data_IF_380019001704
#
_entry.id   IF_380019001704
#
_cell.length_a   1.000
_cell.length_b   1.000
_cell.length_c   1.000
_cell.angle_alpha   90.00
_cell.angle_beta   90.00
_cell.angle_gamma   90.00
#
_symmetry.space_group_name_H-M   'P 1'
#
loop_
_entity.id
_entity.type
_entity.pdbx_description
1 polymer ?
#
# COMPACT_ATOMS: atom_id res chain seq x y z
N UNK A 1 -9.35 -2.30 16.85
CA UNK A 1 -10.68 -2.20 16.10
C UNK A 1 -10.19 -3.64 15.47
N UNK A 2 -11.08 -4.21 15.30
CA UNK A 2 -10.81 -6.08 14.78
C UNK A 2 -12.16 -5.66 13.61
N UNK A 3 -11.16 -6.88 12.54
CA UNK A 3 -12.09 -7.41 11.95
C UNK A 3 -13.26 -6.22 11.06
N UNK A 4 -12.44 -5.40 10.52
CA UNK A 4 -12.63 -4.31 10.08
C UNK A 4 -12.19 -3.84 8.74
N UNK A 5 -13.09 -4.02 7.97
CA UNK A 5 -13.23 -4.67 6.37
C UNK A 5 -13.88 -2.87 5.56
N UNK A 6 -13.09 -2.70 5.21
CA UNK A 6 -13.57 -1.26 4.34
C UNK A 6 -13.55 -1.46 2.99
N UNK A 7 -14.27 -1.03 2.13
CA UNK A 7 -14.42 -1.21 0.90
C UNK A 7 -15.17 0.02 -0.22
N UNK A 8 -14.15 0.36 -1.28
CA UNK A 8 -14.97 1.79 -1.81
C UNK A 8 -14.74 0.97 -3.71
N UNK A 9 -16.18 0.99 -3.85
CA UNK A 9 -17.00 0.33 -5.10
C UNK A 9 -16.68 -1.00 -4.75
N UNK A 10 -16.62 -1.35 -6.30
CA UNK A 10 -16.87 -3.08 -6.60
C UNK A 10 -17.87 -3.67 -6.96
N UNK A 11 -19.18 -3.14 -6.00
CA UNK A 11 -20.41 -3.23 -6.12
C UNK A 11 -21.17 -2.97 -7.01
N UNK A 12 -21.95 -3.88 -8.13
CA UNK A 12 -22.80 -3.87 -9.28
C UNK A 12 -23.37 -2.27 -9.29
N UNK A 13 -23.12 -1.81 -10.15
CA UNK A 13 -23.84 -0.02 -10.19
C UNK A 13 -22.46 0.81 -9.61
N UNK A 14 -21.83 0.40 -9.29
CA UNK A 14 -20.44 1.72 -9.25
C UNK A 14 -20.59 2.57 -10.14
N UNK A 15 -20.36 2.23 -11.50
CA UNK A 15 -20.20 2.99 -12.74
C UNK A 15 -21.55 3.98 -12.72
N UNK A 16 -22.78 3.53 -12.37
CA UNK A 16 -23.56 4.52 -12.06
C UNK A 16 -24.17 5.30 -10.73
N UNK A 17 -23.32 5.00 -9.68
CA UNK A 17 -23.55 4.97 -8.33
C UNK A 17 -22.18 5.56 -8.04
N UNK A 18 -21.14 6.48 -8.40
CA UNK A 18 -20.07 6.58 -7.80
C UNK A 18 -19.27 6.24 -6.33
N UNK A 19 -18.63 5.57 -5.71
CA UNK A 19 -18.27 5.23 -4.34
C UNK A 19 -17.50 6.18 -4.29
N UNK A 20 -16.42 7.35 -3.41
CA UNK A 20 -15.32 7.61 -3.44
C UNK A 20 -15.29 8.07 -1.92
N UNK A 21 -13.50 7.99 -1.26
CA UNK A 21 -13.83 8.47 0.00
C UNK A 21 -12.02 8.86 -0.17
N UNK A 22 -11.82 9.87 0.72
CA UNK A 22 -10.11 10.64 0.83
C UNK A 22 -9.29 9.39 1.38
N UNK A 23 -9.85 8.66 2.85
CA UNK A 23 -9.37 7.85 3.46
C UNK A 23 -10.33 6.98 3.90
N UNK A 24 -9.92 5.53 4.02
CA UNK A 24 -10.87 4.49 4.39
C UNK A 24 -10.97 4.49 5.57
N UNK A 25 -9.69 4.63 6.58
CA UNK A 25 -9.52 4.48 7.53
C UNK A 25 -8.57 5.29 8.56
N UNK A 26 -8.87 6.38 9.42
CA UNK A 26 -8.02 7.14 9.46
C UNK A 26 -7.68 7.64 11.31
N UNK A 27 -6.57 6.85 11.46
CA UNK A 27 -6.23 6.39 12.84
C UNK A 27 -5.64 8.02 13.79
N UNK A 28 -6.49 9.05 14.32
CA UNK A 28 -5.96 9.99 15.09
C UNK A 28 -4.85 9.50 16.42
N UNK A 29 -6.11 8.75 17.45
CA UNK A 29 -5.20 7.75 18.43
C UNK A 29 -4.11 7.46 18.58
N UNK A 30 -3.44 7.59 19.43
CA UNK A 30 -2.61 6.26 20.01
C UNK A 30 -2.59 5.31 21.07
N UNK A 31 -1.98 4.22 21.01
CA UNK A 31 -1.83 2.82 21.41
C UNK A 31 -3.16 2.28 20.99
N UNK A 32 -3.55 2.33 19.71
CA UNK A 32 -4.90 1.53 18.52
C UNK A 32 -4.22 0.15 18.42
N UNK A 33 -4.76 -0.61 19.00
CA UNK A 33 -4.81 -1.63 18.11
C UNK A 33 -5.43 -2.27 16.89
N UNK A 34 -5.10 -2.52 15.82
CA UNK A 34 -5.65 -3.18 14.68
C UNK A 34 -5.39 -4.68 15.04
N UNK A 35 -6.37 -5.80 14.42
CA UNK A 35 -6.08 -7.03 14.17
C UNK A 35 -6.93 -7.04 13.27
N UNK A 36 -6.52 -7.98 11.86
CA UNK A 36 -7.34 -8.57 10.96
C UNK A 36 -8.23 -7.16 9.79
N UNK A 37 -7.56 -6.61 9.60
CA UNK A 37 -7.90 -5.35 8.44
C UNK A 37 -7.88 -5.81 7.27
N UNK A 38 -8.81 -5.21 6.06
CA UNK A 38 -8.90 -5.71 4.82
C UNK A 38 -9.32 -4.02 4.03
N UNK A 39 -8.75 -3.32 3.26
CA UNK A 39 -9.01 -2.14 3.32
C UNK A 39 -8.72 -1.84 1.12
N UNK A 40 -10.09 -2.48 0.79
CA UNK A 40 -9.70 -2.40 -0.40
C UNK A 40 -10.40 -1.55 -1.12
N UNK A 41 -9.77 -0.69 -2.04
CA UNK A 41 -10.65 0.19 -2.98
C UNK A 41 -10.75 -0.98 -4.39
N UNK A 42 -11.93 -1.34 -4.66
CA UNK A 42 -11.69 -1.94 -5.48
C UNK A 42 -11.21 -2.06 -7.00
N UNK A 43 -10.47 -3.23 -7.58
CA UNK A 43 -9.62 -3.24 -8.80
C UNK A 43 -10.84 -3.83 -9.65
N UNK A 44 -11.74 -4.63 -9.63
CA UNK A 44 -12.83 -5.18 -10.32
C UNK A 44 -14.50 -5.12 -9.62
N UNK A 45 -15.18 -4.65 -10.75
CA UNK A 45 -16.83 -5.04 -9.95
C UNK A 45 -17.31 -6.32 -11.63
N UNK A 46 -18.65 -6.73 -11.56
CA UNK A 46 -18.94 -7.70 -12.58
C UNK A 46 -18.62 -7.31 -13.72
N UNK A 47 -19.23 -6.00 -14.07
CA UNK A 47 -18.65 -5.34 -15.37
C UNK A 47 -17.30 -5.29 -15.37
N UNK A 48 -16.58 -5.53 -14.91
CA UNK A 48 -14.81 -5.71 -15.22
C UNK A 48 -14.17 -4.67 -14.42
N UNK A 49 -13.25 -4.42 -14.48
CA UNK A 49 -12.41 -3.30 -13.99
C UNK A 49 -13.12 -1.67 -13.58
N UNK A 50 -12.56 -1.77 -12.65
CA UNK A 50 -12.96 0.32 -12.00
C UNK A 50 -12.59 1.41 -12.57
N UNK A 51 -12.64 2.54 -12.15
CA UNK A 51 -12.02 3.71 -12.75
C UNK A 51 -11.74 4.46 -11.86
N UNK A 52 -10.54 5.37 -11.42
CA UNK A 52 -10.10 6.41 -10.90
C UNK A 52 -11.27 7.08 -10.16
N UNK A 53 -12.24 7.44 -11.67
CA UNK A 53 -13.19 8.48 -11.48
C UNK A 53 -14.48 8.14 -10.96
N UNK A 54 -14.27 6.76 -10.62
CA UNK A 54 -15.65 6.42 -10.17
C UNK A 54 -15.45 6.06 -8.61
N UNK A 55 -14.32 5.09 -8.73
CA UNK A 55 -13.91 5.21 -6.85
C UNK A 55 -12.83 5.60 -6.69
N UNK A 56 -12.98 6.92 -6.19
CA UNK A 56 -11.38 7.98 -6.08
C UNK A 56 -11.31 7.42 -4.15
N UNK A 57 -9.90 7.26 -4.13
CA UNK A 57 -9.58 7.07 -2.34
C UNK A 57 -7.70 7.03 -2.79
N UNK A 58 -7.55 8.02 -1.92
CA UNK A 58 -6.22 8.32 -2.29
C UNK A 58 -5.15 7.50 -1.13
N UNK A 59 -5.55 7.15 -0.27
CA UNK A 59 -4.95 6.33 1.32
C UNK A 59 -6.15 5.12 1.43
N UNK A 60 -5.90 3.74 1.72
CA UNK A 60 -6.34 3.45 2.56
C UNK A 60 -6.45 3.62 4.23
N UNK A 61 -5.57 3.39 4.66
CA UNK A 61 -5.06 3.83 6.11
C UNK A 61 -4.08 5.15 6.16
N UNK A 62 -4.28 6.00 7.17
CA UNK A 62 -3.55 6.98 7.93
C UNK A 62 -3.41 7.18 9.20
N UNK A 63 -2.28 7.05 9.99
CA UNK A 63 -2.17 6.47 11.47
C UNK A 63 -1.19 7.29 11.57
N UNK A 64 -1.89 8.67 12.50
CA UNK A 64 -1.32 10.05 12.88
C UNK A 64 -0.99 9.70 14.58
N UNK A 65 -1.54 8.64 15.03
CA UNK A 65 -1.44 8.07 16.25
C UNK A 65 -0.16 7.15 16.52
N UNK A 66 0.36 7.93 18.16
CA UNK A 66 1.57 7.34 18.16
C UNK A 66 1.11 5.80 18.98
N UNK A 67 2.13 4.93 18.98
CA UNK A 67 2.36 3.41 19.55
C UNK A 67 1.11 2.86 19.22
N UNK A 68 0.75 2.86 17.73
CA UNK A 68 -0.29 2.20 17.14
C UNK A 68 0.46 1.15 16.92
N UNK A 69 -0.11 -0.39 16.92
CA UNK A 69 -0.17 -1.94 16.40
C UNK A 69 -1.01 -1.97 15.54
N UNK A 70 -0.59 -2.76 14.07
CA UNK A 70 -1.20 -3.71 13.25
C UNK A 70 -0.78 -4.99 13.05
N UNK A 71 -2.18 -6.15 13.25
CA UNK A 71 -1.75 -7.19 13.28
C UNK A 71 -2.51 -7.70 11.86
N UNK A 72 -2.00 -8.47 10.79
CA UNK A 72 -3.06 -8.57 10.19
C UNK A 72 -3.51 -7.55 9.17
N UNK A 73 -2.55 -6.93 8.28
CA UNK A 73 -2.95 -5.79 7.82
C UNK A 73 -2.99 -5.52 6.29
N UNK A 74 -4.33 -5.83 5.19
CA UNK A 74 -4.16 -6.14 3.94
C UNK A 74 -4.99 -4.62 3.06
N UNK A 75 -4.12 -3.63 3.05
CA UNK A 75 -4.90 -2.58 1.90
C UNK A 75 -3.95 -2.55 0.58
N UNK A 76 -4.96 -2.18 -0.40
CA UNK A 76 -5.03 -2.38 -1.53
C UNK A 76 -5.54 -1.09 -2.54
N UNK A 77 -5.13 -1.27 -3.89
CA UNK A 77 -5.57 -0.25 -5.28
C UNK A 77 -5.57 0.70 -4.85
N UNK A 78 -5.11 1.97 -3.80
CA UNK A 78 -5.72 3.38 -3.45
C UNK A 78 -4.44 4.07 -4.56
N UNK A 79 -4.67 5.77 -4.90
CA UNK A 79 -4.26 6.15 -5.85
C UNK A 79 -3.00 7.03 -5.29
N UNK A 80 -2.84 7.02 -4.22
CA UNK A 80 -1.59 7.51 -3.35
C UNK A 80 -1.01 6.49 -2.89
N UNK A 81 -0.22 6.95 -1.90
CA UNK A 81 0.49 6.07 -0.57
C UNK A 81 -0.98 5.03 -0.06
N UNK A 82 -0.42 3.93 0.06
CA UNK A 82 -1.48 2.84 0.53
C UNK A 82 -1.80 2.97 1.94
N UNK A 83 -1.04 2.75 2.86
CA UNK A 83 -0.45 3.40 3.79
C UNK A 83 -0.10 4.61 4.21
N UNK A 84 -0.04 5.59 4.68
CA UNK A 84 0.77 6.60 5.42
C UNK A 84 0.63 6.63 6.59
N UNK A 85 1.92 6.41 7.52
CA UNK A 85 2.21 6.29 9.30
C UNK A 85 2.78 7.51 9.41
N UNK A 86 2.43 8.59 9.88
CA UNK A 86 2.82 9.70 10.54
C UNK A 86 3.17 9.89 12.21
N UNK A 87 2.38 8.17 13.03
CA UNK A 87 2.85 8.07 14.41
C UNK A 87 3.96 7.76 14.47
N UNK A 88 4.55 8.23 15.86
CA UNK A 88 6.16 7.60 16.09
C UNK A 88 5.53 6.15 16.84
N UNK A 89 6.53 5.54 17.15
CA UNK A 89 6.72 3.62 17.93
C UNK A 89 5.45 3.06 17.22
N UNK A 90 5.53 3.12 15.69
CA UNK A 90 4.28 2.33 14.68
C UNK A 90 5.42 1.05 14.84
N UNK A 91 3.76 -0.32 14.73
CA UNK A 91 4.35 -1.43 14.73
C UNK A 91 3.57 -2.31 13.38
N UNK A 92 3.97 -2.83 12.99
CA UNK A 92 2.94 -3.70 11.74
C UNK A 92 3.40 -5.23 11.65
N UNK A 93 2.77 -6.08 12.16
CA UNK A 93 2.97 -7.76 12.17
C UNK A 93 2.34 -8.11 10.84
N UNK A 94 2.71 -8.60 9.96
CA UNK A 94 2.11 -9.04 8.62
C UNK A 94 1.18 -7.57 7.41
N UNK A 95 1.87 -7.52 7.04
CA UNK A 95 1.22 -6.98 5.58
C UNK A 95 1.17 -7.29 4.48
N UNK A 96 0.04 -7.13 3.62
CA UNK A 96 -0.38 -7.35 2.31
C UNK A 96 -0.69 -6.61 1.43
N UNK A 97 -0.04 -5.91 0.06
CA UNK A 97 -0.65 -4.94 -0.07
C UNK A 97 -0.66 -5.05 -1.88
N UNK A 98 -1.26 -4.60 -3.02
CA UNK A 98 -1.23 -4.71 -4.33
C UNK A 98 -1.56 -3.09 -4.70
N UNK A 99 -0.56 -2.53 -5.77
CA UNK A 99 -0.63 -0.88 -6.08
C UNK A 99 -1.89 -1.24 -7.44
N UNK A 100 -2.19 -0.31 -7.11
CA UNK A 100 -3.48 0.27 -8.17
C UNK A 100 -2.92 0.10 -9.83
N UNK A 101 -3.58 -1.27 -10.21
CA UNK A 101 -3.72 -2.18 -11.28
C UNK A 101 -3.58 -0.99 -12.68
N UNK A 102 -4.81 -0.06 -12.70
CA UNK A 102 -5.09 0.74 -13.72
C UNK A 102 -4.49 2.02 -13.83
N UNK A 103 -3.28 2.24 -12.77
CA UNK A 103 -2.74 3.39 -12.79
C UNK A 103 -1.50 3.80 -13.85
N UNK A 104 -1.26 4.94 -14.49
CA UNK A 104 -0.32 5.64 -14.88
C UNK A 104 1.07 5.77 -14.24
N UNK A 105 1.61 5.81 -15.46
CA UNK A 105 3.06 6.26 -14.61
C UNK A 105 2.95 7.76 -13.80
N UNK A 106 2.19 8.94 -14.84
CA UNK A 106 2.21 9.98 -14.41
C UNK A 106 0.97 10.20 -12.74
N UNK A 107 0.24 8.98 -12.56
CA UNK A 107 -0.17 9.11 -11.61
C UNK A 107 0.37 8.07 -9.88
N UNK A 108 1.18 7.51 -10.10
CA UNK A 108 1.72 6.57 -9.19
C UNK A 108 2.80 6.90 -9.03
N UNK A 109 3.95 6.10 -10.37
CA UNK A 109 5.20 6.70 -10.16
C UNK A 109 5.82 7.80 -10.21
N UNK A 110 5.59 8.54 -11.11
CA UNK A 110 5.89 10.01 -10.97
C UNK A 110 6.12 10.42 -9.90
N UNK A 111 4.59 10.66 -8.90
CA UNK A 111 4.84 11.29 -7.65
C UNK A 111 5.51 10.67 -6.85
N UNK A 112 6.13 9.06 -6.94
CA UNK A 112 6.62 8.79 -6.21
C UNK A 112 6.03 7.89 -4.63
N UNK A 113 4.84 7.77 -4.94
CA UNK A 113 3.77 6.52 -4.17
C UNK A 113 4.50 5.26 -3.72
N UNK A 114 3.89 4.78 -2.59
CA UNK A 114 4.65 3.42 -2.09
C UNK A 114 3.48 2.86 -2.09
N UNK A 115 3.44 1.49 -1.51
CA UNK A 115 2.60 0.28 -0.89
C UNK A 115 2.70 0.85 1.13
N UNK A 116 3.99 0.91 1.36
CA UNK A 116 3.80 1.71 2.46
C UNK A 116 4.64 2.71 3.02
N UNK A 117 3.94 3.96 3.74
CA UNK A 117 4.93 5.34 3.86
C UNK A 117 5.07 5.55 5.31
N UNK A 118 6.19 5.48 5.63
CA UNK A 118 6.79 5.97 6.62
C UNK A 118 7.16 7.38 6.70
N UNK A 119 6.18 8.16 7.46
CA UNK A 119 6.71 9.84 7.79
C UNK A 119 7.76 10.08 7.86
N UNK A 120 8.76 10.97 7.12
CA UNK A 120 9.93 11.51 7.57
C UNK A 120 10.30 12.43 9.10
N UNK A 121 9.25 12.61 9.81
CA UNK A 121 9.57 13.15 11.15
C UNK A 121 9.94 12.39 11.91
N UNK A 122 8.93 10.71 11.72
CA UNK A 122 9.13 9.17 12.70
C UNK A 122 10.69 9.24 12.99
N UNK A 123 10.10 8.65 14.36
CA UNK A 123 11.82 7.97 14.99
C UNK A 123 12.11 6.70 15.37
N UNK A 124 11.11 6.20 15.76
CA UNK A 124 11.13 4.63 15.92
C UNK A 124 9.31 3.89 14.95
N UNK A 125 9.82 2.74 14.12
CA UNK A 125 9.12 2.08 13.16
C UNK A 125 9.27 0.62 13.34
N UNK A 126 8.43 0.10 13.30
CA UNK A 126 8.70 -1.42 12.81
C UNK A 126 7.65 -2.20 11.81
N UNK A 127 8.19 -3.31 11.15
CA UNK A 127 7.42 -3.84 10.15
C UNK A 127 8.09 -5.46 9.94
N UNK A 128 7.29 -6.19 10.12
CA UNK A 128 7.70 -7.31 9.86
C UNK A 128 6.93 -8.47 9.29
N UNK A 129 7.51 -9.07 7.91
CA UNK A 129 6.74 -9.88 6.71
C UNK A 129 6.42 -8.35 6.22
N UNK A 130 6.39 -7.30 5.84
CA UNK A 130 5.57 -6.34 4.90
C UNK A 130 5.50 -6.14 3.25
N UNK A 131 4.73 -7.15 2.77
CA UNK A 131 4.87 -7.16 1.13
C UNK A 131 4.01 -6.38 0.58
N UNK A 132 5.07 -5.82 -0.65
CA UNK A 132 4.58 -5.17 -1.58
C UNK A 132 4.11 -5.83 -3.22
N UNK A 133 2.93 -5.51 -3.65
CA UNK A 133 2.91 -6.45 -4.66
C UNK A 133 2.78 -5.52 -5.67
N UNK A 134 2.89 -5.67 -7.70
CA UNK A 134 2.69 -4.97 -8.37
C UNK A 134 2.00 -6.04 -9.46
N UNK A 135 1.13 -5.58 -10.27
CA UNK A 135 -0.07 -6.03 -11.23
C UNK A 135 -0.24 -5.03 -11.88
N UNK A 136 0.56 -4.06 -12.91
CA UNK A 136 0.04 -3.01 -13.21
C UNK A 136 -0.40 -3.21 -14.89
N UNK A 137 -1.52 -3.76 -14.84
CA UNK A 137 -2.31 -4.39 -15.82
C UNK A 137 -2.78 -3.18 -17.61
N UNK A 138 -2.98 -1.67 -16.97
CA UNK A 138 -2.87 -0.99 -18.27
C UNK A 138 -1.82 -0.52 -18.73
N UNK A 139 -0.86 0.18 -17.66
CA UNK A 139 0.21 0.46 -18.24
C UNK A 139 1.20 0.18 -17.29
N UNK A 140 2.44 0.99 -18.08
CA UNK A 140 4.16 0.26 -17.75
C UNK A 140 3.80 1.30 -16.77
N UNK A 141 4.34 0.75 -14.94
CA UNK A 141 4.81 1.91 -14.26
C UNK A 141 5.81 1.32 -13.61
N UNK A 142 7.07 2.39 -13.42
CA UNK A 142 7.75 2.08 -12.44
C UNK A 142 7.52 2.78 -11.41
N UNK A 143 8.15 1.65 -10.22
CA UNK A 143 7.32 2.55 -8.56
C UNK A 143 8.93 2.37 -8.16
N UNK A 144 9.61 3.41 -7.66
CA UNK A 144 10.72 3.58 -7.05
C UNK A 144 11.06 2.84 -5.79
N UNK A 145 9.93 2.79 -4.72
CA UNK A 145 10.13 1.57 -3.98
C UNK A 145 8.86 1.41 -3.38
N UNK A 146 8.85 0.10 -2.89
CA UNK A 146 7.72 -0.14 -2.58
C UNK A 146 7.26 0.44 -1.03
N UNK A 147 8.70 0.60 -0.10
CA UNK A 147 8.16 1.03 1.43
C UNK A 147 9.52 2.06 1.19
N UNK A 148 8.56 3.57 1.77
CA UNK A 148 9.39 4.69 2.00
C UNK A 148 9.59 4.93 3.46
N UNK A 149 10.44 5.09 4.09
CA UNK A 149 10.53 5.77 5.45
C UNK A 149 11.90 6.70 5.79
N UNK A 150 11.81 7.19 7.10
CA UNK A 150 13.07 7.81 7.38
C UNK A 150 14.38 6.62 7.34
N UNK A 151 16.04 7.13 7.09
CA UNK A 151 16.84 6.27 7.32
C UNK A 151 17.54 5.59 8.28
N UNK A 152 16.89 6.16 9.50
CA UNK A 152 16.76 6.07 10.75
C UNK A 152 15.93 4.61 10.91
N UNK A 153 14.89 4.36 10.49
CA UNK A 153 13.86 3.33 10.75
C UNK A 153 13.87 2.07 9.92
N UNK A 154 14.93 2.45 8.93
CA UNK A 154 15.15 1.45 8.16
C UNK A 154 15.36 -0.22 8.63
N UNK A 155 16.47 0.05 9.21
CA UNK A 155 16.05 -1.44 9.91
C UNK A 155 15.23 -2.02 11.47
N UNK A 156 14.52 -1.46 11.19
CA UNK A 156 13.06 -1.69 12.02
C UNK A 156 12.49 -2.73 10.86
N UNK A 157 12.40 -3.01 9.87
CA UNK A 157 11.61 -3.86 8.71
C UNK A 157 12.53 -5.22 9.05
N UNK A 158 11.90 -6.27 9.10
CA UNK A 158 12.41 -7.46 8.95
C UNK A 158 11.65 -8.25 8.46
N UNK A 159 12.09 -9.20 7.45
CA UNK A 159 12.01 -9.84 5.89
C UNK A 159 10.97 -9.14 5.56
N UNK A 160 10.98 -7.37 4.90
CA UNK A 160 10.49 -6.70 3.84
C UNK A 160 10.33 -7.76 2.58
N UNK A 161 9.23 -7.88 1.65
CA UNK A 161 9.47 -7.89 0.92
C UNK A 161 8.60 -7.47 -0.47
N UNK A 162 8.73 -7.72 -2.11
CA UNK A 162 8.30 -7.22 -3.40
C UNK A 162 7.68 -8.35 -4.01
N UNK A 163 6.59 -8.12 -4.78
CA UNK A 163 6.22 -9.28 -6.08
C UNK A 163 5.72 -8.57 -7.02
N UNK A 164 6.65 -8.78 -7.95
CA UNK A 164 5.70 -8.42 -9.56
C UNK A 164 4.60 -10.11 -9.51
N UNK A 165 3.96 -9.06 -9.71
CA UNK A 165 2.94 -10.46 -10.84
C UNK A 165 3.22 -9.94 -12.47
N UNK A 166 2.19 -10.72 -12.84
CA UNK A 166 2.17 -11.18 -14.54
C UNK A 166 1.34 -10.03 -15.41
N UNK A 167 1.56 -8.51 -14.29
CA UNK A 167 1.75 -6.98 -15.09
C UNK A 167 2.95 -6.64 -15.80
N UNK A 168 2.61 -5.70 -15.95
CA UNK A 168 3.56 -4.23 -16.46
C UNK A 168 4.19 -3.64 -15.64
N UNK A 169 5.36 -3.23 -15.96
CA UNK A 169 6.58 -1.96 -15.02
C UNK A 169 7.06 -3.11 -13.77
N UNK A 170 6.43 -2.30 -12.51
CA UNK A 170 7.23 -2.92 -11.45
C UNK A 170 7.91 -2.17 -10.07
N UNK A 171 8.51 -2.48 -9.53
CA UNK A 171 9.62 -2.02 -8.56
C UNK A 171 10.77 -2.15 -8.29
N UNK A 172 11.15 -0.86 -8.31
CA UNK A 172 12.59 -0.89 -8.10
C UNK A 172 14.04 -1.31 -7.07
N UNK A 173 13.11 -1.14 -6.26
CA UNK A 173 13.67 -1.47 -4.53
C UNK A 173 12.64 -1.44 -3.70
N UNK A 174 12.87 -2.54 -2.71
CA UNK A 174 11.86 -2.95 -1.27
C UNK A 174 11.53 -1.71 -0.47
N UNK A 175 13.04 -1.18 0.26
CA UNK A 175 13.09 -0.54 1.53
C UNK A 175 14.18 1.22 0.99
N UNK A 176 13.47 2.35 0.51
CA UNK A 176 14.04 3.17 0.10
C UNK A 176 15.21 2.77 -1.45
N UNK A 177 15.94 3.11 -1.21
CA UNK A 177 17.32 2.63 -2.41
C UNK A 177 17.70 1.06 -2.35
N UNK A 178 17.37 0.21 -1.34
CA UNK A 178 17.46 -1.02 -0.98
C UNK A 178 16.70 -2.04 -1.25
N UNK A 179 17.60 -3.16 -1.70
CA UNK A 179 16.57 -4.04 -2.02
C UNK A 179 16.70 -4.67 -3.64
N UNK A 180 16.67 -6.06 -4.58
CA UNK A 180 16.67 -6.26 -6.08
C UNK A 180 15.59 -5.42 -6.08
N UNK A 181 15.63 -5.00 -7.70
CA UNK A 181 14.00 -4.92 -8.67
C UNK A 181 13.22 -6.04 -8.59
N UNK A 182 11.98 -5.59 -8.61
CA UNK A 182 10.85 -6.72 -8.79
C UNK A 182 10.71 -6.33 -10.18
N UNK A 183 10.97 -5.63 -11.35
CA UNK A 183 10.84 -6.08 -12.89
C UNK A 183 11.40 -6.78 -14.05
N UNK A 184 10.71 -6.93 -14.66
CA UNK A 184 10.92 -8.09 -15.87
C UNK A 184 9.48 -8.05 -16.58
N UNK A 185 10.16 -9.56 -17.19
CA UNK A 185 8.99 -10.29 -17.48
C UNK A 185 8.12 -11.55 -16.42
N UNK A 186 7.29 -11.48 -16.78
CA UNK A 186 6.16 -12.89 -15.90
C UNK A 186 6.63 -12.21 -14.14
N UNK A 187 6.40 -13.17 -13.33
CA UNK A 187 6.18 -13.10 -11.64
C UNK A 187 7.67 -13.22 -11.46
N UNK A 188 8.13 -12.15 -10.26
CA UNK A 188 8.91 -12.06 -9.71
C UNK A 188 9.17 -11.90 -7.92
N UNK A 189 10.03 -12.52 -7.26
CA UNK A 189 10.03 -12.03 -6.07
C UNK A 189 11.20 -11.81 -5.31
N UNK A 190 11.40 -11.02 -5.19
CA UNK A 190 13.08 -10.24 -3.81
C UNK A 190 12.37 -9.71 -2.16
N UNK A 191 13.49 -9.97 -1.68
CA UNK A 191 13.47 -10.17 -0.92
C UNK A 191 14.77 -9.02 -0.41
N UNK A 192 14.23 -8.61 0.99
CA UNK A 192 15.60 -7.80 1.53
C UNK A 192 15.45 -8.08 3.19
N UNK A 193 17.02 -8.42 3.28
CA UNK A 193 17.38 -8.75 5.05
C UNK A 193 19.10 -7.67 5.16
N UNK A 194 18.32 -6.70 6.08
CA UNK A 194 19.30 -5.73 6.07
C UNK A 194 20.51 -6.89 7.14
#
# INVERSE_FOLDING_TARGET
MQDLFARVGGADGTASDPVGVQTMVHIQSGHVIGDNLWLWRADHAVGGAVSKATNPCDHGIVVDGDDVTMYGLAVEHTWKDLVLWNGDRGKTFFFQSELPYIATQQEFGDPGYAGYHVSSSVKEHGGWGIGVYSNFDAYNVTVQSAIICPPAVESGFVNPLTVKLNGNGGILHIVNNKGNSSIGSGTSVNYWCP
#
